data_IF_406932443517
#
_entry.id   IF_406932443517
#
_cell.length_a   1.000
_cell.length_b   1.000
_cell.length_c   1.000
_cell.angle_alpha   90.00
_cell.angle_beta   90.00
_cell.angle_gamma   90.00
#
_symmetry.space_group_name_H-M   'P 1'
#
loop_
_entity.id
_entity.type
_entity.pdbx_description
1 polymer ?
#
# COMPACT_ATOMS: atom_id res chain seq x y z
N UNK A 1 -33.43 8.92 -13.15
CA UNK A 1 -33.29 7.59 -12.41
C UNK A 1 -32.22 6.22 -12.74
N UNK A 2 -31.11 7.21 -11.86
CA UNK A 2 -29.56 6.01 -11.95
C UNK A 2 -30.56 4.51 -11.58
N UNK A 3 -30.02 3.08 -12.12
CA UNK A 3 -30.74 2.05 -11.70
C UNK A 3 -30.18 2.07 -10.46
N UNK A 4 -30.40 1.22 -9.37
CA UNK A 4 -30.04 0.60 -8.21
C UNK A 4 -28.70 -0.16 -8.66
N UNK A 5 -28.70 -0.89 -9.54
CA UNK A 5 -27.15 -1.69 -9.69
C UNK A 5 -26.16 -1.04 -10.22
N UNK A 6 -26.49 0.31 -11.00
CA UNK A 6 -25.52 1.10 -11.27
C UNK A 6 -24.47 1.73 -10.29
N UNK A 7 -25.45 2.42 -9.58
CA UNK A 7 -25.12 2.64 -8.16
C UNK A 7 -24.17 1.57 -7.66
N UNK A 8 -24.30 0.74 -7.27
CA UNK A 8 -23.90 -0.62 -6.53
C UNK A 8 -22.70 -0.63 -7.31
N UNK A 9 -22.73 -0.85 -8.75
CA UNK A 9 -20.96 -1.12 -9.23
C UNK A 9 -20.20 0.13 -9.69
N UNK A 10 -20.67 1.29 -9.71
CA UNK A 10 -19.69 2.62 -9.62
C UNK A 10 -19.66 2.93 -8.03
N UNK A 11 -20.31 2.88 -7.01
CA UNK A 11 -19.79 2.02 -5.53
C UNK A 11 -18.44 1.20 -5.24
N UNK A 12 -18.82 0.08 -5.98
CA UNK A 12 -17.50 -0.55 -6.05
C UNK A 12 -16.65 -0.49 -6.68
N UNK A 13 -16.54 -0.03 -7.78
CA UNK A 13 -15.14 0.74 -8.64
C UNK A 13 -14.46 1.54 -7.74
N UNK A 14 -15.26 2.31 -7.15
CA UNK A 14 -14.61 3.70 -6.44
C UNK A 14 -14.12 3.08 -5.22
N UNK A 15 -14.61 2.20 -4.58
CA UNK A 15 -13.71 2.03 -3.76
C UNK A 15 -12.58 0.69 -3.73
N UNK A 16 -12.86 0.40 -4.68
CA UNK A 16 -11.56 -0.61 -5.57
C UNK A 16 -10.29 0.65 -5.71
N UNK A 17 -10.03 1.75 -6.26
CA UNK A 17 -9.65 2.90 -6.17
C UNK A 17 -8.98 3.92 -5.30
N UNK A 18 -9.98 3.33 -3.93
CA UNK A 18 -9.23 3.80 -2.76
C UNK A 18 -8.50 3.37 -2.06
N UNK A 19 -8.96 1.73 -2.38
CA UNK A 19 -8.15 0.76 -1.62
C UNK A 19 -7.32 0.79 -2.02
N UNK A 20 -6.60 0.90 -3.42
CA UNK A 20 -5.74 0.62 -3.96
C UNK A 20 -4.13 2.37 -3.84
N UNK A 21 -5.20 3.54 -3.56
CA UNK A 21 -4.75 4.25 -2.72
C UNK A 21 -4.02 4.15 -1.79
N UNK A 22 -5.21 3.85 -0.61
CA UNK A 22 -4.51 3.52 0.38
C UNK A 22 -3.40 2.50 0.67
N UNK A 23 -3.42 1.47 -0.24
CA UNK A 23 -2.04 0.87 -0.17
C UNK A 23 -1.22 1.09 -0.75
N UNK A 24 -0.67 1.62 -1.74
CA UNK A 24 0.31 2.73 -2.48
C UNK A 24 0.97 3.50 -1.52
N UNK A 25 0.15 4.42 -0.75
CA UNK A 25 0.34 4.93 0.09
C UNK A 25 1.06 4.35 1.73
N UNK A 26 0.89 2.98 1.85
CA UNK A 26 1.10 2.60 2.94
C UNK A 26 2.34 1.73 1.98
N UNK A 27 2.60 1.41 1.48
CA UNK A 27 3.75 0.94 0.59
C UNK A 27 5.13 1.76 0.39
N UNK A 28 4.27 3.55 0.12
CA UNK A 28 5.56 4.49 -0.02
C UNK A 28 6.28 4.64 1.60
N UNK A 29 5.05 5.04 2.52
CA UNK A 29 5.63 4.67 3.75
C UNK A 29 6.74 3.54 3.97
N UNK A 30 6.44 2.39 3.59
CA UNK A 30 7.54 1.72 4.64
C UNK A 30 8.43 1.65 3.52
N UNK A 31 8.46 2.19 2.28
CA UNK A 31 10.27 2.37 1.21
C UNK A 31 10.88 3.77 1.90
N UNK A 32 9.94 4.77 2.75
CA UNK A 32 10.40 5.68 3.23
C UNK A 32 11.10 5.87 4.15
N UNK A 33 11.07 4.48 5.12
CA UNK A 33 11.44 4.35 6.19
C UNK A 33 13.15 4.36 5.77
N UNK A 34 13.69 5.67 5.80
CA UNK A 34 15.46 5.02 6.30
C UNK A 34 15.73 5.60 7.42
N UNK A 35 16.90 4.47 7.42
CA UNK A 35 17.41 4.70 9.01
C UNK A 35 18.35 6.51 9.15
N UNK A 36 17.23 7.02 9.46
CA UNK A 36 17.42 8.07 9.93
C UNK A 36 18.01 8.44 11.65
N UNK A 37 19.13 9.58 11.67
CA UNK A 37 19.67 9.61 13.12
C UNK A 37 18.47 10.36 13.56
N UNK A 38 17.68 11.01 13.16
CA UNK A 38 16.31 11.31 13.74
C UNK A 38 15.31 10.69 13.29
N UNK A 39 14.48 10.07 14.32
CA UNK A 39 13.17 9.92 14.10
C UNK A 39 11.89 10.65 13.16
N UNK A 40 10.99 10.35 12.61
CA UNK A 40 10.06 11.24 11.53
C UNK A 40 9.72 12.26 12.78
N UNK A 41 8.77 12.09 14.06
CA UNK A 41 8.22 12.75 14.85
C UNK A 41 9.53 13.77 15.19
N UNK A 42 11.33 13.80 15.37
CA UNK A 42 11.91 14.93 15.85
C UNK A 42 12.48 15.38 14.37
N UNK A 43 12.36 15.30 13.64
CA UNK A 43 12.33 15.74 11.99
C UNK A 43 11.40 16.50 11.84
N UNK A 44 10.17 16.13 12.31
CA UNK A 44 9.03 17.31 11.81
C UNK A 44 9.34 18.47 13.38
N UNK A 45 9.11 17.81 14.64
CA UNK A 45 9.73 19.24 15.56
C UNK A 45 10.32 19.81 15.23
N UNK A 46 11.34 19.85 14.54
CA UNK A 46 12.70 20.49 14.23
C UNK A 46 12.46 21.67 13.04
N UNK A 47 11.55 20.84 12.33
CA UNK A 47 11.27 21.76 11.17
C UNK A 47 10.29 22.73 11.58
N UNK A 48 9.44 22.43 12.91
CA UNK A 48 8.35 23.57 13.34
C UNK A 48 9.15 24.60 13.92
N UNK A 49 10.18 24.32 14.78
CA UNK A 49 11.04 24.94 15.44
C UNK A 49 11.62 26.20 14.55
N UNK A 50 12.86 25.47 13.41
CA UNK A 50 13.56 25.92 12.51
C UNK A 50 12.49 26.92 11.94
N UNK A 51 11.51 26.91 11.71
CA UNK A 51 10.61 27.58 11.03
C UNK A 51 9.68 28.98 11.66
N UNK A 52 9.51 28.43 12.88
CA UNK A 52 9.40 29.71 13.55
C UNK A 52 10.76 30.46 13.97
N UNK A 53 11.83 29.96 14.16
CA UNK A 53 12.70 30.92 14.55
C UNK A 53 12.79 31.56 13.02
N UNK A 54 12.91 31.09 12.10
CA UNK A 54 13.71 32.62 11.38
C UNK A 54 12.22 32.84 10.26
N UNK A 55 11.18 33.56 11.16
CA UNK A 55 10.47 34.51 11.60
C UNK A 55 11.02 36.04 12.12
N UNK A 56 12.10 35.38 13.16
CA UNK A 56 13.02 36.16 14.36
C UNK A 56 12.06 37.82 15.31
N UNK A 57 11.09 36.92 15.45
CA UNK A 57 9.97 37.35 16.37
C UNK A 57 10.21 36.34 17.36
N UNK A 58 10.30 37.07 19.00
CA UNK A 58 10.45 36.10 20.09
C UNK A 58 9.03 35.99 20.24
N UNK A 59 7.93 36.46 19.96
CA UNK A 59 6.18 35.90 20.06
C UNK A 59 6.31 34.79 19.46
N UNK A 60 6.88 34.37 18.11
CA UNK A 60 6.54 33.41 16.99
C UNK A 60 7.29 31.99 17.85
N UNK A 61 8.54 32.14 18.47
CA UNK A 61 9.31 30.88 18.87
C UNK A 61 8.31 30.08 19.58
N UNK A 62 8.93 28.67 19.94
CA UNK A 62 7.68 27.51 19.74
C UNK A 62 8.01 27.20 21.37
N UNK A 63 6.94 27.19 22.13
CA UNK A 63 7.16 26.31 23.58
C UNK A 63 7.04 24.55 23.31
N UNK A 64 7.32 23.72 23.96
CA UNK A 64 6.95 22.54 24.48
C UNK A 64 5.36 22.12 24.25
N UNK A 65 4.29 23.07 24.79
CA UNK A 65 3.25 23.28 24.41
C UNK A 65 2.85 23.62 22.66
N UNK A 66 3.36 24.24 22.14
CA UNK A 66 3.07 24.58 20.85
C UNK A 66 3.37 23.34 19.66
N UNK A 67 4.43 22.86 20.02
CA UNK A 67 4.86 21.90 19.23
C UNK A 67 4.05 20.44 19.41
N UNK A 68 3.95 20.28 20.83
CA UNK A 68 2.52 19.01 20.77
C UNK A 68 1.00 19.42 20.36
N UNK A 69 0.77 20.78 19.87
CA UNK A 69 -0.01 21.00 19.59
C UNK A 69 0.03 20.99 18.10
N UNK A 70 0.89 21.29 17.48
CA UNK A 70 1.21 21.81 15.64
C UNK A 70 1.93 20.01 15.14
N UNK A 71 1.86 19.23 16.30
CA UNK A 71 2.69 17.68 16.07
C UNK A 71 0.90 16.69 16.34
N UNK A 72 0.24 17.09 17.00
CA UNK A 72 -0.96 16.57 17.50
C UNK A 72 -0.58 15.49 18.61
N UNK A 73 0.55 15.61 19.09
CA UNK A 73 1.07 14.34 20.00
C UNK A 73 0.97 15.05 21.58
N UNK A 74 0.94 14.05 22.43
CA UNK A 74 0.62 13.79 23.49
C UNK A 74 1.88 14.55 24.29
N UNK A 75 1.87 15.17 25.31
CA UNK A 75 2.50 15.94 26.00
C UNK A 75 3.99 15.38 26.02
N UNK A 76 4.01 13.96 26.88
CA UNK A 76 4.99 13.34 27.33
C UNK A 76 5.41 12.18 26.18
N UNK A 77 5.30 12.57 25.18
CA UNK A 77 6.08 12.07 23.88
C UNK A 77 6.76 13.62 23.48
N UNK A 78 6.09 14.45 23.23
CA UNK A 78 6.93 15.83 22.78
C UNK A 78 8.23 15.73 23.82
N UNK A 79 8.31 15.49 24.88
CA UNK A 79 8.96 16.31 25.73
C UNK A 79 9.67 15.08 25.78
N UNK A 80 9.96 13.59 25.78
CA UNK A 80 11.02 12.86 25.51
C UNK A 80 11.75 13.08 24.01
N UNK A 81 10.41 12.96 23.59
CA UNK A 81 11.28 14.00 21.98
C UNK A 81 12.20 15.10 22.13
N UNK A 82 11.62 15.98 22.72
CA UNK A 82 12.65 17.42 22.59
C UNK A 82 13.89 17.44 24.04
N UNK A 83 13.95 16.48 24.73
CA UNK A 83 14.66 15.80 25.77
C UNK A 83 15.93 15.11 24.76
N UNK A 84 15.92 14.39 23.62
CA UNK A 84 17.07 13.68 23.10
C UNK A 84 17.24 14.75 21.78
N UNK A 85 16.74 15.45 21.22
CA UNK A 85 17.22 16.90 20.42
C UNK A 85 18.08 17.51 21.25
N UNK A 86 17.84 18.21 22.12
CA UNK A 86 18.78 18.95 23.26
C UNK A 86 19.81 17.87 23.61
N UNK A 87 19.78 16.41 23.95
CA UNK A 87 20.99 15.61 23.96
C UNK A 87 21.67 15.65 22.60
N UNK A 88 21.25 15.67 22.07
CA UNK A 88 22.14 15.80 20.56
C UNK A 88 22.37 17.36 19.95
N UNK A 89 22.30 17.83 20.85
CA UNK A 89 22.46 19.73 20.65
C UNK A 89 21.60 20.18 18.93
N UNK A 90 20.46 19.52 18.67
CA UNK A 90 19.95 19.98 17.53
C UNK A 90 18.78 20.85 17.96
N UNK A 91 18.41 21.22 19.15
CA UNK A 91 17.85 22.68 19.88
C UNK A 91 18.54 22.61 21.15
N UNK A 92 18.42 24.18 21.55
CA UNK A 92 18.38 24.72 22.77
C UNK A 92 17.12 25.38 22.73
N UNK A 93 16.71 25.29 24.48
CA UNK A 93 15.32 25.92 25.07
C UNK A 93 15.86 26.97 26.46
N UNK A 94 15.53 28.29 25.82
CA UNK A 94 15.76 29.10 26.91
C UNK A 94 14.67 29.78 27.30
N UNK A 95 14.59 30.32 28.62
CA UNK A 95 13.71 31.45 29.25
C UNK A 95 13.42 32.55 28.03
N UNK A 96 12.14 32.72 27.88
CA UNK A 96 11.04 33.82 27.63
C UNK A 96 12.01 35.44 28.17
N UNK A 97 12.21 35.99 27.39
CA UNK A 97 12.71 37.46 28.15
C UNK A 97 11.42 38.48 28.03
N UNK A 98 9.96 37.92 27.50
CA UNK A 98 8.67 38.95 27.62
C UNK A 98 7.82 38.43 28.76
N UNK A 99 8.02 36.69 28.87
CA UNK A 99 6.93 35.59 30.00
C UNK A 99 8.35 34.84 30.90
N UNK A 100 8.69 34.78 31.76
CA UNK A 100 9.59 33.64 32.44
C UNK A 100 9.33 32.52 32.81
N UNK A 101 7.65 32.16 32.66
CA UNK A 101 6.58 30.72 32.76
C UNK A 101 7.10 30.05 31.07
N UNK A 102 7.25 31.11 30.21
CA UNK A 102 7.70 30.23 28.60
C UNK A 102 8.99 29.42 28.47
N UNK A 103 9.25 28.46 27.65
CA UNK A 103 10.27 28.00 27.63
C UNK A 103 10.50 27.97 25.96
N UNK A 104 10.98 28.92 25.51
CA UNK A 104 11.34 28.98 23.88
C UNK A 104 11.94 27.80 23.44
N UNK A 105 11.94 27.31 22.16
CA UNK A 105 12.69 26.07 21.32
C UNK A 105 13.40 26.97 20.36
N UNK A 106 14.48 26.95 20.05
CA UNK A 106 15.44 27.77 18.84
C UNK A 106 16.58 25.88 18.25
N UNK A 107 16.67 26.31 16.89
CA UNK A 107 17.70 25.17 16.58
C UNK A 107 18.47 25.97 17.16
N UNK A 108 19.65 24.79 17.36
CA UNK A 108 21.40 25.51 16.94
C UNK A 108 21.85 25.19 15.56
N UNK A 109 23.04 25.18 15.48
CA UNK A 109 23.55 24.99 14.25
C UNK A 109 23.67 24.10 13.59
N UNK A 110 23.48 22.83 14.60
CA UNK A 110 24.24 21.48 14.46
C UNK A 110 22.50 21.14 13.56
N UNK A 111 21.44 21.34 14.07
CA UNK A 111 20.40 21.34 13.89
C UNK A 111 19.77 21.73 12.67
N UNK A 112 20.13 22.80 12.57
CA UNK A 112 19.37 23.45 11.42
C UNK A 112 20.65 22.88 10.15
N UNK A 113 21.95 22.89 10.50
CA UNK A 113 22.86 22.24 9.37
C UNK A 113 22.17 20.54 8.97
N UNK A 114 21.73 19.41 10.05
CA UNK A 114 21.04 18.43 9.74
C UNK A 114 19.58 18.90 9.01
N UNK A 115 19.04 19.44 9.76
CA UNK A 115 18.14 19.79 8.41
C UNK A 115 18.04 20.54 7.07
N UNK A 116 19.01 20.83 6.60
CA UNK A 116 19.48 21.40 5.33
C UNK A 116 20.20 19.86 4.53
N UNK A 117 20.66 19.20 5.01
CA UNK A 117 21.08 18.13 4.80
C UNK A 117 19.70 17.08 4.30
N UNK A 118 19.16 16.78 5.18
CA UNK A 118 17.68 16.31 4.86
C UNK A 118 16.91 16.57 4.28
N UNK A 119 16.86 17.48 4.02
CA UNK A 119 15.90 18.57 2.74
C UNK A 119 16.46 18.33 1.60
N UNK A 120 17.54 18.46 1.54
CA UNK A 120 18.39 18.66 -0.07
C UNK A 120 18.09 17.28 -0.51
N UNK A 121 18.71 16.11 0.74
CA UNK A 121 18.36 14.51 0.05
C UNK A 121 16.54 14.26 -0.39
N UNK A 122 16.03 14.67 0.48
CA UNK A 122 14.37 14.50 0.52
C UNK A 122 14.07 15.13 -0.55
N UNK A 123 14.30 16.81 -1.00
CA UNK A 123 13.89 16.99 -2.60
C UNK A 123 14.58 16.26 -3.54
N UNK A 124 15.74 15.69 -3.73
CA UNK A 124 16.43 15.06 -4.59
C UNK A 124 15.56 13.65 -5.10
N UNK A 125 15.25 13.18 -4.08
CA UNK A 125 14.25 11.64 -4.21
C UNK A 125 12.98 12.11 -5.12
N UNK A 126 12.35 13.12 -4.10
CA UNK A 126 10.92 13.74 -4.90
C UNK A 126 11.08 14.31 -6.41
N UNK A 127 12.30 14.51 -6.83
CA UNK A 127 12.77 15.09 -7.95
C UNK A 127 12.73 14.22 -9.20
N UNK A 128 13.98 13.52 -8.63
CA UNK A 128 14.00 11.92 -9.27
C UNK A 128 12.85 11.31 -9.57
N UNK A 129 12.06 10.91 -8.19
CA UNK A 129 10.55 10.60 -8.72
C UNK A 129 9.17 10.66 -9.65
N UNK A 130 9.84 12.25 -9.87
CA UNK A 130 8.92 13.03 -10.82
C UNK A 130 9.68 13.07 -12.32
N UNK A 131 10.91 13.24 -12.37
CA UNK A 131 11.40 13.07 -13.78
C UNK A 131 11.05 11.97 -14.30
N UNK A 132 10.56 10.63 -13.91
CA UNK A 132 10.21 9.38 -14.84
C UNK A 132 8.57 9.63 -15.02
N UNK A 133 7.77 10.74 -14.60
CA UNK A 133 6.43 11.02 -14.98
C UNK A 133 6.29 12.59 -15.71
N UNK A 134 4.95 12.19 -16.79
CA UNK A 134 4.77 13.07 -17.41
C UNK A 134 3.80 14.62 -16.66
N UNK A 135 3.79 15.61 -17.31
CA UNK A 135 3.81 16.76 -16.58
C UNK A 135 2.35 16.95 -16.29
N UNK A 136 1.59 15.27 -16.97
CA UNK A 136 -0.15 15.60 -16.47
C UNK A 136 0.11 14.44 -15.15
N UNK A 137 1.08 13.61 -15.14
CA UNK A 137 1.09 12.33 -14.12
C UNK A 137 1.39 13.40 -12.65
N UNK A 138 2.65 14.27 -13.24
CA UNK A 138 3.52 15.44 -11.76
C UNK A 138 2.27 15.79 -11.56
N UNK A 139 1.18 16.68 -12.02
CA UNK A 139 0.32 17.59 -11.22
C UNK A 139 -0.82 16.51 -10.70
N UNK A 140 -1.29 15.22 -11.47
CA UNK A 140 -2.00 14.31 -10.32
C UNK A 140 -1.45 13.96 -9.30
N UNK A 141 -0.32 13.64 -8.82
CA UNK A 141 0.30 13.17 -7.69
C UNK A 141 0.19 14.56 -6.48
N UNK A 142 0.78 15.87 -7.52
CA UNK A 142 0.75 17.09 -6.22
C UNK A 142 -0.98 17.10 -6.19
N UNK A 143 -1.62 16.93 -6.94
CA UNK A 143 -3.23 17.02 -6.44
C UNK A 143 -4.01 16.28 -5.66
N UNK A 144 -3.57 14.86 -5.92
CA UNK A 144 -3.65 13.58 -4.96
C UNK A 144 -3.21 13.86 -3.42
N UNK A 145 -2.08 14.57 -3.21
CA UNK A 145 -1.01 14.81 -1.84
C UNK A 145 -2.37 16.07 -1.51
N UNK A 146 -2.52 16.71 -1.91
CA UNK A 146 -2.92 18.18 -1.83
C UNK A 146 -4.46 17.72 -0.93
N UNK A 147 -4.87 17.19 -1.89
CA UNK A 147 -6.49 16.79 -2.27
C UNK A 147 -7.05 15.85 -0.37
N UNK A 148 -6.15 15.13 -0.49
CA UNK A 148 -5.94 13.64 0.81
C UNK A 148 -5.83 15.11 2.00
N UNK A 149 -4.63 15.66 1.57
CA UNK A 149 -3.93 16.28 2.79
C UNK A 149 -5.20 17.77 3.70
N UNK A 150 -5.69 18.15 2.15
CA UNK A 150 -7.42 18.81 3.06
C UNK A 150 -8.41 18.21 3.18
N UNK A 151 -8.94 17.32 3.15
CA UNK A 151 -9.48 16.06 3.58
C UNK A 151 -9.93 15.63 4.75
N UNK A 152 -8.68 15.32 5.07
CA UNK A 152 -8.10 14.83 6.26
C UNK A 152 -7.91 15.73 7.27
N UNK A 153 -8.45 16.96 7.32
CA UNK A 153 -8.67 18.05 8.22
C UNK A 153 -7.21 18.17 9.08
N UNK A 154 -5.96 17.69 8.36
CA UNK A 154 -4.18 18.49 9.38
C UNK A 154 -4.30 19.33 9.10
N UNK A 155 -4.26 20.39 9.95
CA UNK A 155 -3.26 22.12 9.99
C UNK A 155 -2.19 21.93 8.38
N UNK A 156 -2.44 23.05 7.86
CA UNK A 156 -1.22 23.25 7.05
C UNK A 156 0.17 23.56 7.34
N UNK A 157 0.98 23.02 6.79
CA UNK A 157 2.36 22.83 7.00
C UNK A 157 2.97 23.94 6.49
N UNK A 158 3.53 24.54 6.65
CA UNK A 158 4.81 25.86 6.22
C UNK A 158 5.45 25.46 4.68
N UNK A 159 5.42 25.98 3.98
CA UNK A 159 6.64 25.71 2.69
C UNK A 159 7.42 26.53 2.79
N UNK A 160 8.85 26.16 3.23
CA UNK A 160 9.75 26.76 3.55
C UNK A 160 10.35 26.70 2.35
N UNK A 161 11.25 28.08 1.51
CA UNK A 161 11.83 28.11 0.80
C UNK A 161 12.53 26.96 -0.20
N UNK A 162 13.49 26.21 1.31
CA UNK A 162 14.11 25.23 0.41
C UNK A 162 13.53 23.83 0.23
N UNK A 163 11.69 24.10 0.73
CA UNK A 163 10.99 22.48 0.27
C UNK A 163 10.67 21.91 -1.30
N UNK A 164 10.97 21.40 -1.79
CA UNK A 164 10.18 20.99 -2.44
C UNK A 164 8.50 20.84 -2.49
N UNK A 165 7.79 21.28 -3.29
CA UNK A 165 6.14 21.92 -3.32
C UNK A 165 5.64 20.98 -2.78
N UNK A 166 5.78 19.09 -2.92
CA UNK A 166 5.14 17.72 -2.00
C UNK A 166 5.53 17.84 -0.55
N UNK A 167 6.73 18.64 -0.22
CA UNK A 167 6.96 18.18 1.10
C UNK A 167 5.59 19.00 2.16
N UNK A 168 5.40 19.69 2.06
CA UNK A 168 3.81 20.55 3.15
C UNK A 168 2.85 19.51 3.32
N UNK A 169 2.53 19.02 1.87
CA UNK A 169 1.55 18.14 2.04
C UNK A 169 2.03 16.51 2.43
N UNK A 170 3.05 16.20 2.00
CA UNK A 170 3.51 15.05 2.78
C UNK A 170 3.90 15.39 4.21
N UNK A 171 3.96 15.98 5.01
CA UNK A 171 4.43 16.21 6.33
C UNK A 171 3.00 16.32 7.28
N UNK A 172 2.09 17.01 5.80
CA UNK A 172 0.40 16.83 6.50
C UNK A 172 0.53 15.10 6.55
N UNK A 173 -0.07 14.34 6.02
CA UNK A 173 -0.12 13.11 5.47
C UNK A 173 0.41 11.92 6.58
N UNK A 174 1.57 12.78 6.63
CA UNK A 174 2.50 11.76 7.58
C UNK A 174 1.77 11.87 9.24
N UNK A 175 1.35 13.11 9.40
CA UNK A 175 0.23 13.38 10.77
C UNK A 175 -1.00 12.86 10.79
N UNK A 176 -1.55 12.72 9.51
CA UNK A 176 -3.29 12.70 9.12
C UNK A 176 -3.28 10.83 9.42
N UNK A 177 -2.21 10.00 8.91
CA UNK A 177 -1.80 8.92 9.06
C UNK A 177 -1.53 8.17 10.46
N UNK A 178 -0.94 9.02 11.29
CA UNK A 178 -0.36 8.67 12.90
C UNK A 178 1.13 8.72 12.60
N UNK A 179 1.74 8.10 11.60
CA UNK A 179 3.24 8.12 11.84
C UNK A 179 3.84 8.19 12.35
N UNK A 180 4.01 9.69 13.52
CA UNK A 180 4.64 9.65 14.63
C UNK A 180 3.88 9.58 15.86
N UNK A 181 2.98 9.00 15.96
CA UNK A 181 2.34 9.00 17.26
C UNK A 181 2.24 7.16 17.53
N UNK A 182 1.14 7.21 18.62
CA UNK A 182 1.10 5.60 18.96
C UNK A 182 0.09 4.82 18.57
N UNK A 183 -0.86 5.59 17.69
CA UNK A 183 -1.95 5.27 16.85
C UNK A 183 -1.65 5.65 15.42
N UNK A 184 -2.55 4.50 14.78
CA UNK A 184 -2.63 4.63 13.21
C UNK A 184 -3.69 4.65 12.81
N UNK A 185 -3.78 5.82 12.13
CA UNK A 185 -5.59 6.22 12.04
C UNK A 185 -6.81 6.37 12.51
N UNK A 186 -6.03 6.78 13.82
CA UNK A 186 -7.21 6.54 15.19
C UNK A 186 -7.50 5.02 15.26
N UNK A 187 -6.64 4.35 15.09
CA UNK A 187 -6.45 2.99 15.94
C UNK A 187 -5.45 2.77 17.05
N UNK A 188 -5.94 1.54 17.64
CA UNK A 188 -4.51 1.17 19.05
C UNK A 188 -3.35 0.52 18.32
N UNK A 189 -3.23 0.99 17.18
CA UNK A 189 -2.04 0.71 16.54
C UNK A 189 -0.65 1.52 16.20
N UNK A 190 0.41 0.80 16.62
CA UNK A 190 1.51 1.43 16.12
C UNK A 190 1.90 1.47 14.45
N UNK A 191 2.33 2.71 14.03
CA UNK A 191 2.89 2.12 12.70
C UNK A 191 3.16 1.32 12.31
N UNK A 192 4.26 0.54 12.91
CA UNK A 192 5.15 -0.56 12.59
C UNK A 192 3.93 -1.92 12.98
N UNK A 193 3.24 -1.83 13.47
CA UNK A 193 1.92 -2.65 13.89
C UNK A 193 1.47 -3.43 13.08
N UNK A 194 0.58 -2.32 12.52
CA UNK A 194 -0.19 -1.88 11.38
C UNK A 194 0.60 -2.34 9.73
N UNK A 195 1.69 -1.69 9.53
CA UNK A 195 2.62 -2.28 8.61
C UNK A 195 2.81 -4.31 8.51
N UNK A 196 3.13 -4.67 9.80
CA UNK A 196 3.17 -6.11 10.22
C UNK A 196 1.68 -6.49 9.33
N UNK A 197 0.71 -5.97 10.33
CA UNK A 197 -0.51 -6.61 10.08
C UNK A 197 -0.78 -6.92 8.69
N UNK A 198 -0.80 -5.55 7.96
CA UNK A 198 -1.20 -5.26 6.46
C UNK A 198 0.06 -6.18 5.66
N UNK A 199 1.14 -6.16 5.99
CA UNK A 199 1.70 -7.15 4.74
C UNK A 199 1.02 -8.66 4.85
N UNK A 200 0.62 -9.33 6.25
CA UNK A 200 0.19 -10.48 7.05
C UNK A 200 -1.34 -10.41 6.07
N UNK A 201 -2.10 -9.23 5.22
CA UNK A 201 -2.95 -9.84 5.01
C UNK A 201 -2.68 -10.12 3.24
N UNK A 202 -1.78 -9.52 2.87
CA UNK A 202 -1.35 -9.93 1.52
C UNK A 202 -0.70 -11.53 1.32
N UNK A 203 -0.25 -11.91 2.20
CA UNK A 203 0.56 -13.26 2.63
C UNK A 203 1.20 -13.78 3.70
N UNK A 204 0.93 -14.64 4.28
CA UNK A 204 1.80 -15.39 5.37
C UNK A 204 3.21 -15.27 4.91
N UNK A 205 4.23 -15.16 6.11
CA UNK A 205 5.44 -14.61 6.17
C UNK A 205 6.16 -14.85 7.34
N UNK A 206 7.48 -15.44 7.14
CA UNK A 206 8.44 -15.59 8.18
C UNK A 206 8.92 -14.02 8.77
N UNK A 207 9.11 -14.26 10.39
CA UNK A 207 9.83 -12.63 11.04
C UNK A 207 11.04 -12.51 10.03
N UNK A 208 11.96 -13.19 9.17
CA UNK A 208 13.03 -12.38 8.47
C UNK A 208 12.67 -11.97 7.24
N UNK A 209 11.12 -12.35 6.53
CA UNK A 209 10.85 -11.87 5.10
C UNK A 209 10.11 -10.73 5.08
N UNK A 210 9.32 -10.62 6.89
CA UNK A 210 8.94 -8.90 7.14
C UNK A 210 9.99 -8.30 7.76
N UNK A 211 10.80 -8.99 8.08
CA UNK A 211 12.00 -7.96 8.20
C UNK A 211 12.48 -7.06 7.03
N UNK A 212 12.68 -7.71 6.23
CA UNK A 212 13.18 -6.97 5.12
C UNK A 212 12.00 -6.45 3.82
N UNK A 213 10.89 -6.61 4.21
CA UNK A 213 10.00 -6.25 3.42
C UNK A 213 9.35 -4.58 4.54
N UNK A 214 9.82 -4.72 5.64
CA UNK A 214 9.25 -3.30 6.51
C UNK A 214 10.46 -2.67 6.59
N UNK A 215 11.68 -3.15 6.24
CA UNK A 215 12.78 -1.99 6.87
C UNK A 215 13.19 -2.27 8.45
N UNK A 216 12.83 -3.38 9.16
CA UNK A 216 13.22 -2.56 10.37
C UNK A 216 13.86 -4.51 10.91
N UNK A 217 15.16 -3.62 12.18
CA UNK A 217 15.84 -5.18 12.59
C UNK A 217 14.69 -6.22 12.93
N UNK A 218 14.97 -7.32 12.30
CA UNK A 218 14.88 -8.81 13.21
C UNK A 218 14.44 -8.81 14.57
N UNK A 219 15.23 -8.26 15.39
CA UNK A 219 14.66 -8.25 17.04
C UNK A 219 13.36 -7.45 16.99
N UNK A 220 13.76 -6.44 16.30
CA UNK A 220 12.54 -5.47 16.57
C UNK A 220 11.20 -6.14 16.34
N UNK A 221 11.21 -6.34 15.02
CA UNK A 221 9.87 -7.53 14.37
C UNK A 221 9.94 -8.15 15.21
N UNK A 222 10.17 -9.02 16.18
CA UNK A 222 10.26 -10.19 16.83
C UNK A 222 9.18 -9.61 18.10
N UNK A 223 9.54 -8.77 18.31
CA UNK A 223 8.92 -8.34 19.84
C UNK A 223 7.77 -7.58 19.16
N UNK A 224 7.29 -7.11 18.52
CA UNK A 224 6.04 -6.67 17.54
C UNK A 224 5.12 -7.64 17.39
N UNK A 225 5.82 -8.68 16.96
CA UNK A 225 5.29 -10.44 16.63
C UNK A 225 4.66 -10.57 17.64
N UNK A 226 5.75 -10.89 18.68
CA UNK A 226 5.00 -11.42 20.34
C UNK A 226 3.87 -10.59 20.79
N UNK A 227 3.75 -8.98 21.04
CA UNK A 227 2.82 -7.96 21.44
C UNK A 227 1.90 -8.61 20.32
N UNK A 228 1.35 -8.72 19.65
CA UNK A 228 0.44 -8.77 18.22
C UNK A 228 -0.26 -10.59 18.59
N UNK A 229 0.77 -11.39 18.62
CA UNK A 229 0.43 -12.55 19.18
C UNK A 229 -0.40 -12.46 20.50
N UNK A 230 0.19 -11.60 21.51
CA UNK A 230 -0.54 -11.48 22.49
C UNK A 230 -1.85 -10.93 23.02
N UNK A 231 -2.46 -10.15 22.10
CA UNK A 231 -3.35 -9.24 21.50
C UNK A 231 -4.60 -10.44 20.58
N UNK A 232 -4.11 -11.63 20.08
CA UNK A 232 -4.90 -12.48 19.62
C UNK A 232 -4.91 -11.81 17.99
N UNK A 233 -4.32 -10.88 17.44
CA UNK A 233 -3.77 -10.68 15.85
C UNK A 233 -3.42 -11.61 14.61
N UNK A 234 -2.37 -11.78 15.29
CA UNK A 234 -1.76 -13.08 14.76
C UNK A 234 -1.51 -14.30 15.38
N UNK A 235 -1.01 -15.35 14.37
CA UNK A 235 -0.51 -16.55 15.33
C UNK A 235 0.54 -17.04 14.63
N UNK A 236 1.86 -17.95 15.26
CA UNK A 236 2.94 -18.50 14.56
C UNK A 236 2.29 -19.84 14.10
N UNK A 237 3.01 -20.24 13.08
CA UNK A 237 2.27 -22.05 12.76
C UNK A 237 3.89 -22.22 12.22
N UNK A 238 4.13 -24.03 12.34
CA UNK A 238 5.36 -24.28 11.77
C UNK A 238 4.87 -24.68 9.93
N UNK A 239 5.56 -23.61 9.28
CA UNK A 239 5.82 -23.84 7.78
C UNK A 239 5.56 -25.11 7.29
N UNK A 240 4.74 -25.42 6.66
CA UNK A 240 3.96 -27.23 5.84
C UNK A 240 4.82 -27.30 4.81
N UNK A 241 5.82 -26.31 4.29
CA UNK A 241 6.43 -26.58 3.24
C UNK A 241 8.18 -26.49 3.59
N UNK A 242 8.70 -26.12 5.06
CA UNK A 242 9.81 -26.27 5.93
C UNK A 242 9.53 -25.82 7.19
N UNK A 243 9.48 -27.18 7.80
CA UNK A 243 9.52 -27.40 9.46
C UNK A 243 10.50 -26.54 10.45
N UNK A 244 11.57 -26.00 9.44
CA UNK A 244 12.16 -25.58 10.26
C UNK A 244 12.28 -23.93 10.12
N UNK A 245 11.02 -23.47 9.34
CA UNK A 245 10.23 -22.15 9.85
C UNK A 245 9.36 -22.24 10.33
N UNK A 246 9.03 -20.38 11.34
CA UNK A 246 7.65 -20.06 11.21
C UNK A 246 7.06 -19.39 10.62
N UNK A 247 6.26 -19.50 9.93
CA UNK A 247 4.88 -19.10 9.43
C UNK A 247 3.98 -18.00 9.84
N UNK A 248 3.88 -16.65 9.91
CA UNK A 248 2.75 -15.90 10.84
C UNK A 248 1.87 -15.45 9.76
N UNK A 249 0.68 -16.32 10.28
CA UNK A 249 -0.75 -15.16 9.94
C UNK A 249 -1.36 -14.60 10.73
N UNK A 250 -2.36 -13.94 9.98
CA UNK A 250 -3.65 -13.43 10.68
C UNK A 250 -4.65 -13.92 11.44
N UNK A 251 -4.72 -13.87 12.83
CA UNK A 251 -6.30 -14.65 13.48
C UNK A 251 -7.68 -13.96 12.31
N UNK A 252 -8.30 -14.87 12.98
CA UNK A 252 -10.19 -13.70 12.66
C UNK A 252 -10.05 -12.21 12.87
N UNK A 253 -9.40 -12.10 14.11
CA UNK A 253 -9.81 -10.80 14.95
C UNK A 253 -8.44 -10.24 14.25
N UNK A 254 -7.11 -10.76 13.92
CA UNK A 254 -6.65 -10.07 13.59
C UNK A 254 -7.15 -9.27 11.87
N UNK A 255 -7.98 -9.72 10.75
CA UNK A 255 -8.70 -9.99 9.81
C UNK A 255 -9.68 -8.74 9.97
N UNK A 256 -10.27 -9.06 11.07
CA UNK A 256 -11.53 -8.01 10.94
C UNK A 256 -10.67 -6.60 11.80
N UNK A 257 -9.96 -6.69 12.00
CA UNK A 257 -9.13 -5.32 12.74
C UNK A 257 -8.47 -4.11 11.41
N UNK A 258 -7.54 -5.40 10.90
CA UNK A 258 -7.35 -4.85 9.37
C UNK A 258 -8.22 -4.38 8.08
N UNK A 259 -9.37 -4.77 8.51
CA UNK A 259 -10.20 -4.58 7.71
C UNK A 259 -11.17 -3.63 7.90
N UNK A 260 -11.31 -3.39 9.36
CA UNK A 260 -11.99 -1.81 10.19
C UNK A 260 -10.97 -0.57 9.68
N UNK A 261 -9.44 -0.97 10.04
CA UNK A 261 -8.69 0.04 9.86
C UNK A 261 -8.74 0.42 8.22
N UNK A 262 -8.92 -0.65 6.90
CA UNK A 262 -8.84 0.19 5.71
C UNK A 262 -10.52 0.64 5.39
N UNK A 263 -11.52 -0.12 6.29
CA UNK A 263 -12.98 0.86 5.45
C UNK A 263 -13.00 2.25 6.05
N UNK A 264 -12.16 2.25 7.35
CA UNK A 264 -11.59 3.83 7.71
C UNK A 264 -11.09 4.48 6.75
N UNK A 265 -10.04 4.20 6.60
CA UNK A 265 -9.22 4.99 5.34
C UNK A 265 -9.78 5.42 3.84
N UNK A 266 -10.76 4.22 3.54
CA UNK A 266 -11.08 4.35 2.59
C UNK A 266 -12.61 5.19 2.43
N UNK A 267 -13.54 5.72 3.46
CA UNK A 267 -14.18 6.55 3.80
C UNK A 267 -13.51 7.90 4.21
N UNK A 268 -12.47 7.80 4.86
CA UNK A 268 -11.68 9.06 4.65
C UNK A 268 -11.39 9.87 3.57
N UNK A 269 -10.61 8.83 2.49
CA UNK A 269 -9.98 9.10 1.59
C UNK A 269 -11.43 9.64 0.35
N UNK A 270 -12.58 8.86 0.51
CA UNK A 270 -13.82 8.95 -0.51
C UNK A 270 -14.02 10.20 0.27
N UNK A 271 -13.95 10.74 1.58
CA UNK A 271 -14.49 12.05 1.80
C UNK A 271 -13.45 13.52 1.17
N UNK A 272 -12.61 13.20 1.41
CA UNK A 272 -11.32 13.52 1.16
C UNK A 272 -11.12 14.05 -0.59
N UNK A 273 -11.46 12.90 -1.04
CA UNK A 273 -11.87 12.98 -2.72
C UNK A 273 -13.31 12.96 -3.68
N UNK A 274 -14.43 13.77 -2.81
CA UNK A 274 -15.62 13.77 -3.08
C UNK A 274 -15.80 14.64 -4.85
N UNK A 275 -15.01 15.48 -4.84
CA UNK A 275 -15.19 16.13 -5.80
C UNK A 275 -14.24 15.55 -7.13
N UNK A 276 -13.41 14.03 -6.84
CA UNK A 276 -13.06 13.10 -7.66
C UNK A 276 -13.74 12.42 -8.64
N UNK A 277 -13.74 12.37 -10.17
CA UNK A 277 -14.76 11.42 -10.87
C UNK A 277 -14.07 9.83 -11.09
N UNK A 278 -14.41 9.03 -10.96
CA UNK A 278 -13.81 7.29 -10.94
C UNK A 278 -12.40 7.74 -12.08
N UNK A 279 -12.78 7.91 -13.00
CA UNK A 279 -11.64 8.28 -13.73
C UNK A 279 -10.30 8.85 -13.34
N UNK A 280 -10.82 10.37 -12.66
CA UNK A 280 -9.85 10.71 -11.99
C UNK A 280 -9.04 10.22 -10.66
N UNK A 281 -9.70 9.46 -10.07
CA UNK A 281 -9.04 8.61 -9.19
C UNK A 281 -8.57 7.56 -9.46
N UNK A 282 -8.58 6.75 -10.69
CA UNK A 282 -7.51 6.02 -11.73
C UNK A 282 -6.84 6.96 -12.43
N UNK A 283 -6.54 8.00 -12.47
CA UNK A 283 -5.51 8.79 -12.71
C UNK A 283 -4.63 9.12 -11.64
N UNK A 284 -5.09 9.73 -10.41
CA UNK A 284 -4.27 9.51 -9.06
C UNK A 284 -3.26 8.36 -8.80
N UNK A 285 -4.32 7.44 -8.90
CA UNK A 285 -3.61 6.04 -8.62
C UNK A 285 -2.73 5.65 -9.45
N UNK A 286 -2.99 5.62 -10.33
CA UNK A 286 -1.80 4.97 -11.72
C UNK A 286 -0.35 6.36 -11.96
N UNK A 287 -0.36 7.27 -11.67
CA UNK A 287 0.59 8.14 -11.53
C UNK A 287 1.05 7.91 -10.17
N UNK A 288 -0.01 7.37 -9.39
CA UNK A 288 1.33 7.76 -7.76
C UNK A 288 1.63 6.00 -8.05
N UNK A 289 1.35 5.11 -8.23
CA UNK A 289 1.45 4.07 -8.49
C UNK A 289 3.05 4.08 -9.43
N UNK A 290 3.52 4.61 -10.48
CA UNK A 290 4.45 5.40 -10.89
C UNK A 290 5.83 6.20 -10.09
N UNK A 291 5.13 7.05 -9.31
CA UNK A 291 6.02 7.96 -8.65
C UNK A 291 6.32 7.22 -7.43
N UNK A 292 5.34 5.92 -6.68
CA UNK A 292 6.54 5.10 -5.67
C UNK A 292 7.04 4.23 -6.46
N UNK A 293 6.96 3.95 -7.76
CA UNK A 293 7.61 2.37 -8.38
C UNK A 293 7.49 1.17 -7.25
N UNK A 294 6.21 1.39 -6.88
CA UNK A 294 5.62 0.06 -6.43
C UNK A 294 4.15 -0.11 -7.39
N UNK A 295 4.51 -1.89 -7.77
CA UNK A 295 3.00 -2.15 -8.55
C UNK A 295 1.84 -2.82 -7.93
N UNK A 296 0.92 -2.17 -8.20
CA UNK A 296 -0.45 -2.31 -8.09
C UNK A 296 -0.50 -4.25 -7.78
N UNK A 297 -0.84 -4.87 -6.73
CA UNK A 297 -1.20 -5.83 -6.78
C UNK A 297 -2.79 -6.51 -5.98
N UNK A 298 -3.54 -7.26 -7.11
CA UNK A 298 -5.10 -7.03 -7.02
C UNK A 298 -5.33 -7.74 -5.64
N UNK A 299 -5.98 -8.01 -4.67
CA UNK A 299 -6.80 -8.78 -2.95
C UNK A 299 -7.76 -8.65 -3.72
N UNK A 300 -7.85 -10.44 -3.49
CA UNK A 300 -9.40 -11.34 -3.77
C UNK A 300 -9.05 -12.18 -2.76
N UNK A 301 -9.79 -12.49 -1.76
CA UNK A 301 -10.03 -13.36 -0.30
C UNK A 301 -9.15 -14.08 0.16
N UNK A 302 -7.60 -12.87 0.17
CA UNK A 302 -6.63 -13.05 0.84
C UNK A 302 -5.30 -13.93 -0.23
N UNK A 303 -5.86 -13.94 -1.42
CA UNK A 303 -5.01 -13.94 -2.59
C UNK A 303 -4.68 -12.67 -3.50
N UNK A 304 -3.49 -12.75 -4.02
CA UNK A 304 -2.74 -11.85 -4.84
C UNK A 304 -3.02 -11.91 -6.46
N UNK A 305 -3.42 -11.08 -7.25
CA UNK A 305 -3.83 -11.47 -8.71
C UNK A 305 -2.50 -10.57 -9.12
N UNK A 306 -1.84 -11.21 -10.06
CA UNK A 306 -0.37 -10.55 -10.45
C UNK A 306 -0.29 -10.26 -12.03
N UNK A 307 -0.37 -9.83 -12.44
CA UNK A 307 -0.07 -9.62 -14.30
C UNK A 307 1.18 -9.91 -14.40
N UNK A 308 1.98 -11.11 -14.77
CA UNK A 308 3.40 -11.58 -14.63
C UNK A 308 4.16 -11.20 -16.19
N UNK A 309 5.00 -10.39 -16.44
CA UNK A 309 5.99 -10.66 -17.86
C UNK A 309 7.78 -10.97 -17.43
N UNK A 310 7.46 -10.79 -16.64
CA UNK A 310 8.75 -11.28 -15.42
C UNK A 310 8.99 -12.82 -16.36
N UNK A 311 10.56 -13.02 -16.61
CA UNK A 311 10.69 -14.68 -16.75
C UNK A 311 11.53 -15.63 -15.76
N UNK A 312 11.75 -15.32 -14.46
CA UNK A 312 11.69 -16.02 -13.21
C UNK A 312 9.63 -16.58 -12.96
N UNK A 313 9.07 -15.76 -12.61
CA UNK A 313 7.58 -15.93 -12.41
C UNK A 313 6.97 -16.37 -13.31
N UNK A 314 7.57 -16.22 -14.45
CA UNK A 314 7.05 -17.13 -15.50
C UNK A 314 7.75 -18.62 -15.69
N UNK A 315 8.54 -18.82 -15.47
CA UNK A 315 9.08 -20.01 -15.52
C UNK A 315 8.58 -20.85 -14.03
N UNK A 316 8.44 -20.02 -12.72
CA UNK A 316 7.60 -21.01 -11.91
C UNK A 316 6.09 -21.35 -11.91
N UNK A 317 5.36 -20.24 -12.69
CA UNK A 317 4.05 -20.35 -13.66
C UNK A 317 4.20 -21.76 -14.09
N UNK A 318 4.37 -22.03 -14.96
CA UNK A 318 5.35 -22.94 -15.75
C UNK A 318 5.49 -24.48 -15.25
N UNK A 319 6.61 -24.74 -14.11
CA UNK A 319 6.42 -25.20 -13.45
C UNK A 319 5.24 -25.59 -12.56
N UNK A 320 4.18 -24.86 -12.26
CA UNK A 320 3.01 -25.02 -11.55
C UNK A 320 1.77 -25.82 -12.47
N UNK A 321 1.83 -25.28 -14.10
CA UNK A 321 1.17 -25.61 -15.10
C UNK A 321 1.30 -27.36 -14.88
N UNK A 322 2.57 -27.46 -15.31
CA UNK A 322 2.96 -28.39 -15.64
C UNK A 322 2.69 -30.07 -13.92
N UNK A 323 3.17 -29.49 -13.21
CA UNK A 323 2.89 -30.56 -11.97
C UNK A 323 1.33 -30.83 -11.95
N UNK A 324 0.26 -29.21 -12.14
CA UNK A 324 -0.99 -29.66 -12.02
C UNK A 324 -1.43 -30.55 -13.56
N UNK A 325 -1.25 -30.38 -14.73
CA UNK A 325 -1.41 -31.12 -15.69
C UNK A 325 -1.11 -32.70 -15.35
N UNK A 326 0.19 -33.05 -14.94
CA UNK A 326 0.48 -34.56 -14.71
C UNK A 326 -0.28 -35.21 -13.30
N UNK A 327 -0.66 -34.31 -12.66
CA UNK A 327 -1.54 -34.54 -10.99
C UNK A 327 -3.01 -35.20 -11.90
N UNK A 328 -3.69 -34.15 -12.53
CA UNK A 328 -4.64 -34.24 -13.38
C UNK A 328 -5.27 -35.07 -13.97
N UNK A 329 -4.04 -36.04 -14.95
CA UNK A 329 -3.78 -37.69 -15.39
C UNK A 329 -3.83 -36.38 -17.17
N UNK A 330 -3.89 -35.59 -17.38
CA UNK A 330 -3.65 -34.89 -18.81
C UNK A 330 -2.35 -34.54 -19.18
N UNK A 331 -1.54 -35.35 -18.74
CA UNK A 331 -0.64 -35.57 -19.73
C UNK A 331 -0.04 -35.15 -21.27
N UNK A 332 -1.01 -35.85 -22.33
CA UNK A 332 -1.10 -35.61 -23.49
C UNK A 332 -0.68 -33.89 -24.02
N UNK A 333 -1.37 -33.06 -23.21
CA UNK A 333 -1.12 -31.62 -23.27
C UNK A 333 0.79 -30.64 -23.00
N UNK A 334 1.43 -31.50 -22.50
CA UNK A 334 3.04 -31.30 -22.41
C UNK A 334 3.85 -31.26 -23.28
N UNK A 335 3.34 -30.88 -24.40
CA UNK A 335 4.12 -29.82 -25.30
C UNK A 335 4.74 -28.65 -25.31
N UNK A 336 5.13 -28.25 -26.70
CA UNK A 336 6.20 -27.21 -26.22
C UNK A 336 4.93 -25.60 -26.27
N UNK A 337 4.03 -25.59 -26.12
CA UNK A 337 3.01 -24.97 -26.13
C UNK A 337 2.57 -23.99 -24.74
N UNK A 338 3.31 -24.30 -24.18
CA UNK A 338 2.89 -24.23 -22.15
C UNK A 338 3.42 -22.53 -21.95
N UNK A 339 2.86 -21.92 -21.81
CA UNK A 339 3.18 -20.52 -21.51
C UNK A 339 4.33 -19.95 -22.79
N UNK A 340 3.45 -19.54 -23.75
CA UNK A 340 4.49 -19.42 -24.71
C UNK A 340 4.90 -18.12 -24.63
N UNK A 341 6.18 -17.05 -25.35
CA UNK A 341 6.33 -15.68 -24.70
C UNK A 341 5.41 -14.44 -24.87
N UNK A 342 4.37 -14.81 -26.36
CA UNK A 342 3.76 -13.82 -26.19
C UNK A 342 2.54 -14.02 -25.62
N UNK A 343 2.09 -14.91 -24.57
CA UNK A 343 1.17 -15.40 -23.95
C UNK A 343 1.26 -13.68 -22.29
N UNK A 344 0.13 -13.60 -22.47
CA UNK A 344 -0.24 -13.07 -21.10
C UNK A 344 -0.41 -13.79 -19.96
N UNK A 345 0.20 -13.74 -18.75
CA UNK A 345 0.30 -15.09 -17.86
C UNK A 345 -0.26 -13.69 -16.71
N UNK A 346 -1.30 -14.36 -15.89
CA UNK A 346 -1.80 -13.99 -14.24
C UNK A 346 -1.35 -14.68 -13.28
N UNK A 347 -0.84 -14.34 -12.60
CA UNK A 347 -0.59 -15.53 -11.34
C UNK A 347 -1.44 -14.93 -9.99
N UNK A 348 -2.12 -16.08 -9.74
CA UNK A 348 -2.73 -16.29 -8.23
C UNK A 348 -1.61 -16.50 -7.14
N UNK A 349 -2.12 -16.09 -6.20
CA UNK A 349 -0.86 -15.99 -5.02
C UNK A 349 -2.16 -16.46 -3.88
N UNK A 350 -1.84 -17.33 -3.11
CA UNK A 350 -2.78 -17.88 -1.85
C UNK A 350 -1.06 -17.87 -1.04
N UNK A 351 -1.18 -17.03 0.31
CA UNK A 351 -0.59 -16.30 0.96
C UNK A 351 1.15 -16.28 1.05
N UNK A 352 1.23 -15.88 -0.49
CA UNK A 352 2.77 -15.37 -1.61
C UNK A 352 3.22 -16.52 -1.94
N UNK A 353 2.34 -18.01 -1.93
CA UNK A 353 2.58 -18.77 -2.76
C UNK A 353 1.69 -19.45 -3.91
N UNK A 354 2.58 -19.34 -4.96
CA UNK A 354 1.79 -19.80 -6.41
C UNK A 354 0.32 -20.60 -6.42
N UNK A 355 -0.70 -20.52 -6.08
CA UNK A 355 -1.79 -21.27 -6.31
C UNK A 355 -2.81 -21.15 -7.08
N UNK A 356 -2.56 -20.26 -8.13
CA UNK A 356 -3.06 -20.17 -9.68
C UNK A 356 -2.69 -19.86 -10.93
N UNK A 357 -3.11 -20.20 -12.03
CA UNK A 357 -2.34 -19.50 -13.11
C UNK A 357 -3.29 -19.54 -14.13
N UNK A 358 -3.74 -18.19 -14.75
CA UNK A 358 -4.49 -18.11 -16.04
C UNK A 358 -3.47 -17.39 -16.96
N UNK A 359 -3.54 -18.05 -18.42
CA UNK A 359 -2.81 -17.69 -19.47
C UNK A 359 -3.93 -17.48 -20.24
N UNK A 360 -3.75 -16.16 -21.07
CA UNK A 360 -4.57 -15.29 -21.74
C UNK A 360 -3.60 -15.29 -23.41
N UNK A 361 -4.11 -15.30 -24.33
CA UNK A 361 -3.88 -15.57 -25.63
C UNK A 361 -4.62 -14.18 -26.54
N UNK A 362 -3.81 -13.13 -27.34
CA UNK A 362 -4.31 -12.36 -27.97
C UNK A 362 -4.59 -12.85 -28.88
N UNK A 363 -6.01 -13.24 -29.84
CA UNK A 363 -6.39 -13.80 -30.97
C UNK A 363 -7.11 -12.38 -31.71
N UNK A 364 -6.55 -11.70 -32.57
CA UNK A 364 -7.20 -10.46 -33.58
C UNK A 364 -7.24 -9.50 -32.57
N UNK A 365 -8.27 -9.03 -31.70
CA UNK A 365 -8.91 -8.35 -30.79
C UNK A 365 -10.13 -8.75 -29.77
N UNK A 366 -9.23 -10.43 -29.53
CA UNK A 366 -9.82 -10.93 -28.17
C UNK A 366 -9.15 -11.48 -27.42
N UNK A 367 -9.09 -11.03 -26.42
CA UNK A 367 -8.25 -11.80 -25.74
C UNK A 367 -8.85 -13.08 -24.82
N UNK A 368 -8.30 -14.48 -25.29
CA UNK A 368 -8.89 -15.71 -24.81
C UNK A 368 -7.89 -15.95 -23.89
N UNK A 369 -8.84 -16.41 -22.27
CA UNK A 369 -8.00 -17.30 -21.37
C UNK A 369 -7.78 -18.79 -21.93
N UNK A 370 -6.86 -19.30 -22.54
CA UNK A 370 -6.22 -20.41 -23.15
C UNK A 370 -5.51 -21.59 -22.27
N UNK A 371 -5.30 -21.43 -20.38
CA UNK A 371 -5.16 -22.30 -19.93
C UNK A 371 -5.48 -21.28 -18.53
N UNK A 372 -5.81 -22.63 -18.06
CA UNK A 372 -5.84 -22.20 -16.46
C UNK A 372 -5.41 -23.76 -15.64
N UNK A 373 -5.18 -23.09 -14.90
CA UNK A 373 -4.96 -24.22 -13.43
C UNK A 373 -4.46 -23.35 -11.85
N UNK A 374 -4.99 -24.25 -11.01
CA UNK A 374 -5.10 -23.75 -9.20
C UNK A 374 -5.10 -24.93 -8.43
N UNK A 375 -4.78 -24.54 -7.48
CA UNK A 375 -4.29 -25.96 -5.83
C UNK A 375 -5.73 -25.77 -5.56
N UNK A 376 -5.91 -27.07 -5.12
CA UNK A 376 -7.01 -27.05 -3.85
C UNK A 376 -7.26 -26.04 -2.73
N UNK A 377 -6.87 -24.87 -2.42
CA UNK A 377 -7.28 -24.06 -1.55
C UNK A 377 -8.12 -23.29 -2.72
N UNK A 378 -8.49 -23.18 -3.97
CA UNK A 378 -8.95 -22.23 -4.18
C UNK A 378 -10.06 -23.37 -4.83
N UNK A 379 -11.36 -22.66 -3.55
CA UNK A 379 -12.85 -22.74 -3.58
C UNK A 379 -13.61 -22.19 -5.09
N UNK A 380 -14.89 -22.76 -5.70
CA UNK A 380 -15.69 -22.07 -6.42
C UNK A 380 -15.91 -20.66 -6.54
N UNK A 381 -16.16 -20.03 -5.20
CA UNK A 381 -16.86 -18.80 -4.82
C UNK A 381 -15.33 -18.25 -5.43
N UNK A 382 -14.38 -18.78 -4.58
CA UNK A 382 -13.15 -17.35 -4.91
C UNK A 382 -12.62 -17.82 -6.21
N UNK A 383 -12.87 -18.69 -7.13
CA UNK A 383 -12.20 -19.01 -8.88
C UNK A 383 -13.58 -18.21 -8.99
N UNK A 384 -14.42 -18.00 -9.23
CA UNK A 384 -15.58 -16.70 -9.75
C UNK A 384 -15.33 -15.46 -9.29
N UNK A 385 -14.42 -14.94 -8.13
CA UNK A 385 -14.21 -13.86 -7.79
C UNK A 385 -13.09 -13.23 -8.58
N UNK A 386 -12.14 -14.27 -8.84
CA UNK A 386 -10.79 -13.90 -9.61
C UNK A 386 -11.35 -14.20 -10.79
N UNK A 387 -12.08 -15.02 -11.58
CA UNK A 387 -12.15 -15.01 -12.93
C UNK A 387 -12.61 -13.31 -13.28
N UNK A 388 -14.09 -12.96 -12.51
CA UNK A 388 -14.35 -11.95 -12.68
C UNK A 388 -13.47 -10.70 -12.43
N UNK A 389 -12.41 -10.53 -11.59
CA UNK A 389 -11.53 -9.70 -11.48
C UNK A 389 -10.34 -9.66 -12.61
N UNK A 390 -10.25 -10.77 -13.10
CA UNK A 390 -9.16 -10.97 -14.38
C UNK A 390 -9.60 -9.35 -15.38
N UNK A 391 -10.66 -9.36 -15.36
CA UNK A 391 -10.84 -8.28 -16.41
C UNK A 391 -10.38 -7.11 -15.99
N UNK A 392 -11.19 -6.50 -14.50
CA UNK A 392 -10.57 -5.40 -14.30
C UNK A 392 -8.88 -5.50 -14.23
N UNK A 393 -7.99 -6.06 -13.89
CA UNK A 393 -6.71 -6.25 -13.76
C UNK A 393 -6.26 -6.31 -14.87
N UNK A 394 -6.57 -6.92 -16.08
CA UNK A 394 -5.92 -7.23 -17.52
C UNK A 394 -5.84 -5.88 -18.12
N UNK A 395 -7.47 -5.03 -18.15
CA UNK A 395 -7.49 -3.59 -18.35
C UNK A 395 -6.63 -2.46 -17.58
N UNK A 396 -6.27 -2.61 -16.41
CA UNK A 396 -5.54 -2.11 -16.22
C UNK A 396 -3.84 -2.17 -16.35
N UNK A 397 -3.38 -3.36 -16.70
CA UNK A 397 -1.93 -3.52 -16.64
C UNK A 397 -1.83 -4.18 -18.73
N UNK A 398 -2.46 -4.18 -19.42
CA UNK A 398 -2.13 -4.00 -20.66
C UNK A 398 -3.16 -3.15 -21.31
N UNK A 399 -4.78 -2.41 -21.21
CA UNK A 399 -4.88 -1.65 -21.79
C UNK A 399 -5.90 -1.92 -22.82
N UNK A 400 -7.63 -1.44 -22.10
CA UNK A 400 -8.49 -1.97 -23.00
C UNK A 400 -8.65 -1.70 -24.31
N UNK A 401 -7.88 -0.49 -25.25
CA UNK A 401 -8.72 -0.24 -25.89
C UNK A 401 -9.03 -0.77 -27.40
N UNK A 402 -7.95 -2.07 -27.59
CA UNK A 402 -8.25 -2.64 -28.79
C UNK A 402 -8.85 -4.43 -28.60
N UNK A 403 -9.02 -4.98 -27.48
CA UNK A 403 -9.22 -6.31 -27.19
C UNK A 403 -10.41 -6.45 -26.20
N UNK A 404 -11.30 -7.69 -26.41
CA UNK A 404 -12.28 -8.24 -25.94
C UNK A 404 -12.32 -9.16 -25.35
N UNK A 405 -12.63 -9.22 -23.71
CA UNK A 405 -12.12 -10.57 -22.88
C UNK A 405 -12.87 -11.67 -23.08
N UNK A 406 -12.58 -13.12 -23.66
CA UNK A 406 -13.75 -14.20 -23.48
C UNK A 406 -12.86 -15.16 -22.55
N UNK A 407 -14.28 -15.94 -22.17
CA UNK A 407 -13.79 -17.17 -21.18
C UNK A 407 -14.18 -18.34 -22.29
N UNK A 408 -13.69 -19.24 -22.39
CA UNK A 408 -14.35 -20.60 -22.91
C UNK A 408 -15.15 -20.89 -21.93
N UNK A 409 -16.41 -21.88 -22.46
CA UNK A 409 -17.28 -23.00 -21.70
C UNK A 409 -16.30 -23.46 -20.76
N UNK A 410 -16.37 -24.08 -19.47
CA UNK A 410 -15.39 -24.15 -18.14
C UNK A 410 -15.30 -25.80 -18.71
N UNK A 411 -15.75 -26.13 -19.68
CA UNK A 411 -15.36 -27.56 -20.50
C UNK A 411 -14.23 -27.20 -21.11
N UNK A 412 -13.81 -26.98 -22.25
CA UNK A 412 -12.64 -26.49 -23.01
C UNK A 412 -11.08 -25.69 -22.30
N UNK A 413 -11.41 -25.16 -21.13
CA UNK A 413 -10.25 -24.90 -20.44
C UNK A 413 -9.81 -26.28 -19.75
N UNK A 414 -8.44 -26.32 -19.11
CA UNK A 414 -8.57 -27.52 -18.03
C UNK A 414 -8.57 -26.88 -16.62
N UNK A 415 -9.05 -27.59 -15.92
CA UNK A 415 -9.79 -27.27 -14.54
C UNK A 415 -9.22 -28.63 -13.73
N UNK A 416 -8.46 -28.19 -12.70
CA UNK A 416 -7.60 -28.96 -11.90
C UNK A 416 -8.52 -28.94 -10.69
N UNK A 417 -9.75 -29.57 -10.36
CA UNK A 417 -10.92 -29.39 -9.17
C UNK A 417 -11.89 -30.46 -9.80
N UNK A 418 -12.24 -30.95 -10.57
CA UNK A 418 -13.88 -31.74 -10.88
C UNK A 418 -14.16 -32.87 -9.25
N UNK A 419 -14.77 -32.22 -8.23
CA UNK A 419 -16.02 -32.67 -8.03
C UNK A 419 -16.95 -31.36 -8.45
N UNK A 420 -17.49 -32.31 -9.71
CA UNK A 420 -18.50 -31.31 -10.68
C UNK A 420 -18.75 -29.80 -10.61
N UNK A 421 -18.75 -28.54 -11.13
CA UNK A 421 -19.29 -28.11 -10.99
C UNK A 421 -20.32 -27.77 -11.84
N UNK A 422 -22.06 -27.94 -11.70
CA UNK A 422 -22.39 -28.47 -12.44
C UNK A 422 -22.82 -26.90 -13.57
N UNK A 423 -23.43 -27.07 -14.36
CA UNK A 423 -23.05 -26.61 -15.61
C UNK A 423 -23.93 -25.27 -15.42
N UNK A 424 -25.02 -24.60 -14.03
CA UNK A 424 -25.66 -23.59 -14.50
C UNK A 424 -24.84 -22.39 -13.43
N UNK A 425 -23.43 -22.11 -14.25
CA UNK A 425 -22.76 -20.66 -13.74
C UNK A 425 -22.88 -20.02 -15.19
N UNK A 426 -23.80 -19.00 -14.65
CA UNK A 426 -24.21 -17.67 -15.59
C UNK A 426 -23.11 -16.56 -15.61
N UNK A 427 -22.18 -17.19 -16.46
CA UNK A 427 -21.02 -15.92 -16.69
C UNK A 427 -21.58 -15.27 -17.77
N UNK A 428 -22.32 -13.86 -17.31
CA UNK A 428 -23.39 -12.99 -17.84
C UNK A 428 -22.72 -12.70 -19.24
N UNK A 429 -23.27 -13.03 -20.32
CA UNK A 429 -22.57 -12.42 -21.83
C UNK A 429 -23.20 -10.92 -21.88
N UNK A 430 -22.67 -10.11 -20.80
CA UNK A 430 -23.35 -8.84 -20.95
C UNK A 430 -22.52 -7.94 -22.78
N UNK A 431 -22.86 -8.77 -23.84
CA UNK A 431 -22.65 -7.60 -24.93
C UNK A 431 -23.51 -7.79 -25.86
N UNK A 432 -24.37 -6.88 -25.98
CA UNK A 432 -25.14 -6.75 -27.42
C UNK A 432 -26.53 -7.55 -27.90
N UNK A 433 -27.69 -6.84 -27.66
CA UNK A 433 -28.56 -6.52 -28.76
C UNK A 433 -29.61 -5.56 -28.44
N UNK A 434 -29.64 -4.30 -29.41
CA UNK A 434 -30.13 -3.22 -29.74
C UNK A 434 -29.28 -1.84 -28.85
#
# INVERSE_FOLDING_TARGET
MIRVGEVDRVQGEREVELRSLHRLFRKAQQNNRSVAEFTLAEQLALIEIQTASERGVEEDLLTPKDVAASLSLEQSIVSRLLARLEQRRAIESRVSSIDARRRLLRPTREGSDYLRQVDQRANEILSSRLEGLSLKEQKAVHQLYRKLADGLGVERSIQRKSDHPLRPDQRRLTRAFGLIGKSYGGFPLAPSEWHILAELLEQEMNSTELSTRIGLPLTTVGQIVSRLELRGLLTRKRSKFDRRKQSLSLTKNGRALVEEVECSFVNRFDGALLDSSNIQLKKFREAFEKFTGVETVTLIEGRTLKVSTEAGERAQARTFLLEELVRSGNHPFAGERLLPKDSICVLSLSAGVLDGVFQFELENTTLRLSLAAWGREMNEKALLEVLNKLGDLLESSIGRAEWELAFPPLERVYYSGAESLNSDCPLNTGASDL
#
